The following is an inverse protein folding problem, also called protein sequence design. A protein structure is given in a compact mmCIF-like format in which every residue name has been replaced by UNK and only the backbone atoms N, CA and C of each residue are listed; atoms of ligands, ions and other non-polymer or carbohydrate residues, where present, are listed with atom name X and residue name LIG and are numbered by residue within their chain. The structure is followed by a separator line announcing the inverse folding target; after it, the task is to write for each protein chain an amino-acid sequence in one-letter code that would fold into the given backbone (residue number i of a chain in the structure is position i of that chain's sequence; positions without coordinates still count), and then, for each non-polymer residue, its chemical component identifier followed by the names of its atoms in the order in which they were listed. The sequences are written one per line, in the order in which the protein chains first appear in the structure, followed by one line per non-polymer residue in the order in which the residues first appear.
data_IF_013700803912
#
_entry.id   IF_013700803912
#
_cell.length_a   1.000
_cell.length_b   1.000
_cell.length_c   1.000
_cell.angle_alpha   90.00
_cell.angle_beta   90.00
_cell.angle_gamma   90.00
#
_symmetry.space_group_name_H-M   'P 1'
#
loop_
_entity.id
_entity.type
_entity.pdbx_description
1 polymer ?
#
# COMPACT_ATOMS: atom_id res chain seq x y z
N UNK A 1 -11.52 -13.19 12.11
CA UNK A 1 -11.63 -12.27 10.70
C UNK A 1 -12.32 -12.42 9.46
N UNK A 2 -13.36 -11.51 9.72
CA UNK A 2 -14.34 -11.70 8.46
C UNK A 2 -13.61 -11.53 6.92
N UNK A 3 -14.70 -12.55 6.37
CA UNK A 3 -14.11 -13.06 5.08
C UNK A 3 -14.03 -11.66 3.69
N UNK A 4 -14.67 -10.56 3.98
CA UNK A 4 -14.30 -9.79 3.16
C UNK A 4 -13.35 -9.00 3.41
N UNK A 5 -12.65 -8.74 4.67
CA UNK A 5 -11.29 -8.07 5.31
C UNK A 5 -10.13 -8.60 4.59
N UNK A 6 -10.10 -9.91 4.35
CA UNK A 6 -9.48 -10.91 3.70
C UNK A 6 -9.47 -10.98 1.99
N UNK A 7 -10.01 -10.71 1.92
CA UNK A 7 -10.28 -10.41 0.08
C UNK A 7 -9.73 -8.73 -0.25
N UNK A 8 -10.08 -8.04 0.98
CA UNK A 8 -9.95 -6.56 0.33
C UNK A 8 -8.11 -6.83 0.69
N UNK A 9 -7.49 -7.31 1.89
CA UNK A 9 -6.21 -7.27 2.10
C UNK A 9 -5.77 -7.96 0.89
N UNK A 10 -6.00 -9.34 0.63
CA UNK A 10 -4.90 -9.28 -0.98
C UNK A 10 -5.47 -8.28 -1.92
N UNK A 11 -6.51 -7.96 -2.37
CA UNK A 11 -6.72 -6.63 -3.38
C UNK A 11 -5.79 -5.83 -2.86
N UNK A 12 -5.77 -5.16 -2.01
CA UNK A 12 -4.73 -3.86 -1.72
C UNK A 12 -2.93 -4.46 -1.58
N UNK A 13 -2.76 -5.61 -0.74
CA UNK A 13 -1.51 -5.91 -0.97
C UNK A 13 -0.56 -5.98 -1.97
N UNK A 14 -1.62 -7.01 -3.54
CA UNK A 14 -1.06 -6.91 -4.74
C UNK A 14 -0.90 -5.33 -5.03
N UNK A 15 -2.08 -4.71 -4.81
CA UNK A 15 -1.85 -3.11 -6.12
C UNK A 15 -0.46 -2.33 -5.51
N UNK A 16 -0.42 -2.33 -3.67
CA UNK A 16 0.84 -1.35 -3.42
C UNK A 16 1.81 -2.37 -3.14
N UNK A 17 2.19 -3.28 -3.56
CA UNK A 17 3.69 -4.37 -4.01
C UNK A 17 3.50 -3.64 -5.64
N UNK A 18 2.43 -4.08 -6.24
CA UNK A 18 2.98 -3.41 -7.76
C UNK A 18 3.08 -2.19 -7.99
N UNK A 19 2.73 -1.62 -7.17
CA UNK A 19 3.10 -0.21 -7.66
C UNK A 19 4.68 0.14 -6.57
N UNK A 20 4.95 -0.44 -5.73
CA UNK A 20 6.25 -0.38 -4.97
C UNK A 20 7.46 -1.32 -6.60
N UNK A 21 7.00 -2.20 -6.79
CA UNK A 21 8.18 -2.88 -7.89
C UNK A 21 8.16 -2.02 -9.22
N UNK A 22 7.02 -1.26 -9.67
CA UNK A 22 6.60 -0.67 -10.57
C UNK A 22 7.46 0.92 -10.76
N UNK A 23 7.24 1.49 -9.93
CA UNK A 23 7.05 2.69 -9.22
C UNK A 23 8.84 2.94 -7.97
N UNK A 24 8.76 1.95 -7.73
CA UNK A 24 9.99 2.37 -5.95
C UNK A 24 11.36 1.95 -6.72
N UNK A 25 11.65 1.15 -5.66
CA UNK A 25 13.41 1.02 -6.24
C UNK A 25 13.23 -0.20 -5.81
N UNK A 26 14.41 -1.65 -5.51
CA UNK A 26 14.60 -2.62 -4.78
C UNK A 26 15.33 -2.33 -3.49
N UNK A 27 15.33 -2.89 -2.70
CA UNK A 27 14.86 -3.81 -2.42
C UNK A 27 13.19 -3.29 -1.66
N UNK A 28 12.52 -4.68 -2.10
CA UNK A 28 10.92 -4.08 -1.64
C UNK A 28 10.64 -5.03 -0.67
N UNK A 29 10.33 -4.55 0.67
CA UNK A 29 10.17 -5.52 1.74
C UNK A 29 8.63 -5.05 1.91
N UNK A 30 7.65 -5.96 2.21
CA UNK A 30 6.47 -6.70 2.49
C UNK A 30 6.11 -7.02 3.97
N UNK A 31 5.87 -5.75 5.01
CA UNK A 31 5.29 -6.84 6.14
C UNK A 31 4.13 -6.43 6.82
N UNK A 32 3.57 -7.43 6.88
CA UNK A 32 1.84 -7.99 7.28
C UNK A 32 1.92 -8.04 9.23
N UNK A 33 1.02 -7.49 9.36
CA UNK A 33 0.41 -7.97 11.01
C UNK A 33 -0.35 -7.48 11.29
N UNK A 34 -1.04 -8.94 12.00
CA UNK A 34 -2.32 -9.12 12.25
C UNK A 34 -2.91 -9.50 13.52
N UNK A 35 -3.81 -8.49 14.51
CA UNK A 35 -4.38 -8.31 15.16
C UNK A 35 -5.49 -8.59 15.64
N UNK A 36 -6.26 -8.51 16.72
CA UNK A 36 -7.74 -8.13 17.38
C UNK A 36 -7.91 -7.58 16.34
N UNK A 37 -7.83 -5.85 16.08
CA UNK A 37 -8.27 -4.69 15.69
C UNK A 37 -7.90 -5.02 14.00
N UNK A 38 -7.28 -6.00 13.68
CA UNK A 38 -7.39 -5.88 11.67
C UNK A 38 -5.51 -6.59 11.89
N UNK A 39 -5.83 -6.07 10.00
CA UNK A 39 -4.53 -6.27 9.71
C UNK A 39 -4.01 -4.99 9.51
N UNK A 40 -2.56 -4.86 9.45
CA UNK A 40 -1.69 -3.54 9.19
C UNK A 40 -0.45 -4.44 8.33
N UNK A 41 -0.78 -3.49 6.82
CA UNK A 41 0.30 -3.90 6.16
C UNK A 41 1.51 -2.60 5.46
N UNK A 42 2.60 -3.40 5.54
CA UNK A 42 3.47 -1.58 5.44
C UNK A 42 4.58 -2.48 4.09
N UNK A 43 4.83 -1.47 2.78
CA UNK A 43 5.79 -2.04 1.91
C UNK A 43 6.63 -0.95 1.82
N UNK A 44 7.53 -0.91 2.59
CA UNK A 44 8.45 -0.22 1.91
C UNK A 44 10.40 -0.83 0.54
N UNK A 45 9.90 0.42 0.21
CA UNK A 45 10.83 0.60 -1.41
C UNK A 45 11.92 1.28 -1.24
N UNK A 46 13.35 1.34 -1.83
CA UNK A 46 14.22 2.38 -1.85
C UNK A 46 14.47 3.57 -2.19
N UNK A 47 13.06 3.97 -3.17
CA UNK A 47 12.46 5.05 -3.52
C UNK A 47 12.30 6.20 -2.96
N UNK A 48 12.95 7.60 -2.24
CA UNK A 48 12.41 8.47 -1.43
C UNK A 48 11.39 9.08 -2.17
N UNK A 49 10.95 9.04 -3.57
CA UNK A 49 9.92 10.44 -4.05
C UNK A 49 8.97 9.72 -3.27
N UNK A 50 7.87 10.66 -3.24
CA UNK A 50 6.59 10.23 -2.32
C UNK A 50 5.45 9.91 -3.19
N UNK A 51 4.88 8.75 -3.85
CA UNK A 51 3.94 8.84 -4.78
C UNK A 51 3.19 10.05 -4.96
N UNK A 52 2.61 10.61 -5.56
CA UNK A 52 1.58 11.36 -5.55
C UNK A 52 0.05 11.15 -5.90
N UNK A 53 -0.89 11.86 -4.94
CA UNK A 53 -1.96 11.55 -4.96
C UNK A 53 -3.11 11.99 -5.94
N UNK A 54 -2.03 12.01 -7.25
CA UNK A 54 -2.81 12.93 -8.11
C UNK A 54 -4.47 12.05 -8.89
N UNK A 55 -5.12 13.14 -8.80
CA UNK A 55 -6.66 12.39 -9.88
C UNK A 55 -5.40 11.59 -10.69
N UNK A 56 -6.18 10.95 -10.63
CA UNK A 56 -6.11 9.09 -11.25
C UNK A 56 -6.05 9.14 -12.80
N UNK A 57 -4.82 9.17 -13.46
CA UNK A 57 -5.17 8.81 -14.95
C UNK A 57 -5.50 7.28 -14.63
N UNK A 58 -6.93 6.87 -15.59
CA UNK A 58 -7.28 5.88 -15.11
C UNK A 58 -6.69 4.79 -16.01
N UNK A 59 -5.70 5.48 -16.79
CA UNK A 59 -5.67 4.71 -17.97
C UNK A 59 -3.87 4.15 -17.36
N UNK A 60 -3.66 4.25 -16.02
CA UNK A 60 -2.32 3.88 -15.07
C UNK A 60 -2.31 3.20 -14.42
N UNK A 61 -2.12 1.81 -14.64
CA UNK A 61 -2.55 0.93 -13.18
C UNK A 61 -1.87 1.19 -11.89
N UNK A 62 -0.40 2.15 -11.81
CA UNK A 62 -0.23 2.61 -10.61
C UNK A 62 -0.90 3.51 -9.99
N UNK A 63 -1.89 4.03 -10.72
CA UNK A 63 -2.42 5.30 -9.76
C UNK A 63 -3.53 4.86 -9.40
N UNK A 64 -3.94 3.53 -9.51
CA UNK A 64 -5.41 2.72 -8.78
C UNK A 64 -4.99 2.19 -7.39
N UNK A 65 -3.58 1.92 -6.89
CA UNK A 65 -3.64 1.41 -5.74
C UNK A 65 -3.82 2.30 -4.57
N UNK A 66 -3.15 3.48 -4.69
CA UNK A 66 -3.33 4.63 -3.48
C UNK A 66 -4.79 5.00 -3.24
N UNK A 67 -5.87 4.90 -4.55
CA UNK A 67 -6.95 5.22 -4.49
C UNK A 67 -8.02 4.08 -3.84
N UNK A 68 -7.54 2.84 -4.19
CA UNK A 68 -8.59 1.86 -3.40
C UNK A 68 -7.98 1.58 -1.89
N UNK A 69 -6.64 1.96 -1.44
CA UNK A 69 -6.09 2.16 -0.28
C UNK A 69 -7.09 3.07 0.34
N UNK A 70 -7.02 4.30 -0.34
CA UNK A 70 -7.88 5.35 0.14
C UNK A 70 -9.72 5.02 0.44
N UNK A 71 -9.98 4.10 -0.61
CA UNK A 71 -11.47 3.79 -0.06
C UNK A 71 -11.63 2.59 0.55
N UNK A 72 -10.77 2.10 0.81
CA UNK A 72 -10.97 0.91 1.76
C UNK A 72 -10.40 0.66 2.87
N UNK A 73 -8.84 1.27 2.94
CA UNK A 73 -8.90 1.05 3.83
C UNK A 73 -9.38 1.96 5.44
N UNK A 74 -8.83 1.66 6.86
CA UNK A 74 -9.45 2.07 7.84
C UNK A 74 -8.58 3.05 8.09
N UNK A 75 -7.30 3.21 8.22
CA UNK A 75 -6.30 4.05 7.96
C UNK A 75 -4.73 3.59 7.06
N UNK A 76 -4.08 4.72 6.72
CA UNK A 76 -2.97 4.67 5.75
C UNK A 76 -2.25 5.63 5.87
N UNK A 77 -1.07 5.70 5.04
CA UNK A 77 -0.21 6.62 5.18
C UNK A 77 0.99 6.11 4.05
N UNK A 78 1.81 7.15 3.95
CA UNK A 78 3.01 6.98 3.17
C UNK A 78 3.90 8.22 3.78
N UNK A 79 5.20 7.47 3.94
CA UNK A 79 6.21 7.69 4.91
C UNK A 79 7.87 8.07 4.03
N UNK A 80 8.43 8.89 4.30
CA UNK A 80 10.04 8.98 3.98
C UNK A 80 10.91 7.85 5.02
N UNK A 81 11.03 6.94 4.72
CA UNK A 81 12.40 6.50 5.43
C UNK A 81 13.74 6.64 5.36
N UNK A 82 14.47 5.57 6.10
CA UNK A 82 16.09 6.55 5.85
C UNK A 82 16.58 5.96 4.69
N UNK A 83 16.10 4.87 4.25
CA UNK A 83 16.16 4.46 2.55
C UNK A 83 15.49 4.56 1.78
N UNK A 84 14.31 5.04 2.23
CA UNK A 84 13.43 5.36 0.64
C UNK A 84 12.37 5.57 1.16
N UNK A 85 11.05 5.13 0.89
CA UNK A 85 9.45 5.29 1.72
C UNK A 85 8.97 3.97 2.00
N UNK A 86 7.70 3.95 2.95
CA UNK A 86 7.26 3.32 3.28
C UNK A 86 5.41 3.28 2.71
N UNK A 87 4.84 2.44 2.12
CA UNK A 87 3.52 2.58 1.96
C UNK A 87 2.79 1.83 2.75
N UNK A 88 1.96 3.04 3.75
CA UNK A 88 1.21 1.36 4.71
C UNK A 88 -0.19 1.66 4.95
N UNK A 89 -0.84 0.88 5.46
CA UNK A 89 -2.46 0.70 5.58
C UNK A 89 -3.21 -0.36 6.49
N UNK A 90 -3.85 0.13 7.26
CA UNK A 90 -5.07 -0.62 7.81
C UNK A 90 -6.52 -1.00 7.90
N UNK A 91 -6.53 -2.43 7.14
CA UNK A 91 -7.64 -2.51 7.71
C UNK A 91 -8.43 -3.28 8.98
N UNK A 92 -9.49 -2.80 9.11
CA UNK A 92 -10.20 -3.23 10.36
C UNK A 92 -11.38 -3.86 10.28
#
# INVERSE_FOLDING_TARGET
MLPHLLDDALLLVSEVVTNAVEHGRAPVRLSVDCDRAGITVAVDDANPDLPRTRRLDRRRHSGRGLVLVQSIAADWGVRRTRNGKQVWFRLA
#
